data_IF_696556571174
#
_entry.id   IF_696556571174
#
_cell.length_a   1.000
_cell.length_b   1.000
_cell.length_c   1.000
_cell.angle_alpha   90.00
_cell.angle_beta   90.00
_cell.angle_gamma   90.00
#
_symmetry.space_group_name_H-M   'P 1'
#
loop_
_entity.id
_entity.type
_entity.pdbx_description
1 polymer ?
#
# COMPACT_ATOMS: atom_id res chain seq x y z
N UNK A 1 2.47 -14.38 3.02
CA UNK A 1 2.23 -13.18 3.91
C UNK A 1 3.59 -13.07 4.89
N UNK A 2 4.02 -12.25 5.13
CA UNK A 2 5.52 -12.23 6.03
C UNK A 2 5.25 -11.68 7.35
N UNK A 3 4.13 -11.57 7.25
CA UNK A 3 3.63 -11.65 8.81
C UNK A 3 2.32 -12.04 9.29
N UNK A 4 1.98 -12.84 10.37
CA UNK A 4 0.77 -13.30 11.47
C UNK A 4 -0.22 -12.19 11.19
N UNK A 5 -1.55 -12.64 11.62
CA UNK A 5 -2.24 -11.60 11.70
C UNK A 5 -2.08 -10.61 12.71
N UNK A 6 -2.59 -9.25 12.37
CA UNK A 6 -2.42 -8.01 13.43
C UNK A 6 -3.56 -7.78 14.11
N UNK A 7 -3.87 -7.81 15.57
CA UNK A 7 -4.58 -7.76 16.27
C UNK A 7 -5.31 -6.49 16.24
N UNK A 8 -6.61 -6.24 16.68
CA UNK A 8 -7.12 -4.77 16.74
C UNK A 8 -6.72 -3.93 17.78
N UNK A 9 -5.73 -4.70 19.18
CA UNK A 9 -4.98 -3.67 20.06
C UNK A 9 -3.78 -3.41 19.70
N UNK A 10 -3.36 -4.24 17.85
CA UNK A 10 -1.63 -3.21 17.92
C UNK A 10 -1.92 -2.27 17.99
N UNK A 11 -0.68 -1.51 17.63
CA UNK A 11 -0.04 0.02 17.16
C UNK A 11 -0.36 0.09 15.95
N UNK A 12 -0.61 -1.00 14.92
CA UNK A 12 -0.28 -1.50 13.68
C UNK A 12 -1.52 -1.26 13.24
N UNK A 13 -2.48 -1.49 13.88
CA UNK A 13 -4.28 -1.41 13.35
C UNK A 13 -4.65 0.08 13.09
N UNK A 14 -5.09 -0.52 11.58
CA UNK A 14 -5.45 0.90 11.50
C UNK A 14 -5.17 2.29 10.55
N UNK A 15 -3.82 1.46 10.70
CA UNK A 15 -2.87 2.59 9.91
C UNK A 15 -2.98 2.57 8.40
N UNK A 16 -2.81 3.56 7.89
CA UNK A 16 -2.65 4.19 6.37
C UNK A 16 -1.69 2.77 6.21
N UNK A 17 -1.76 2.47 4.41
CA UNK A 17 -1.25 0.91 4.08
C UNK A 17 -0.58 1.78 2.80
N UNK A 18 0.81 1.51 2.45
CA UNK A 18 1.78 1.91 0.99
C UNK A 18 1.85 0.91 0.19
N UNK A 19 1.46 0.10 -0.02
CA UNK A 19 1.73 -1.00 -0.72
C UNK A 19 2.78 -0.83 -2.03
N UNK A 20 4.14 -1.24 -2.27
CA UNK A 20 5.04 -0.61 -3.42
C UNK A 20 5.42 -2.31 -4.64
N UNK A 21 5.31 -1.97 -5.26
CA UNK A 21 5.74 -3.00 -6.51
C UNK A 21 5.19 -2.72 -7.75
N UNK A 22 4.59 -1.84 -8.28
CA UNK A 22 4.29 -1.70 -9.51
C UNK A 22 4.91 -1.07 -10.32
N UNK A 23 4.98 -1.71 -11.67
CA UNK A 23 6.03 -1.02 -12.73
C UNK A 23 5.90 -0.44 -13.71
N UNK A 24 4.84 0.36 -13.44
CA UNK A 24 3.85 1.37 -14.03
C UNK A 24 3.00 2.57 -13.35
N UNK A 25 2.81 3.63 -13.69
CA UNK A 25 1.58 4.70 -12.96
C UNK A 25 0.45 4.12 -13.45
N UNK A 26 0.02 3.13 -14.05
CA UNK A 26 -1.31 2.45 -14.23
C UNK A 26 -1.85 1.58 -13.02
N UNK A 27 -0.36 0.75 -12.93
CA UNK A 27 -0.55 -0.21 -12.27
C UNK A 27 -0.30 0.20 -10.50
N UNK A 28 0.12 1.63 -10.23
CA UNK A 28 0.49 2.04 -9.33
C UNK A 28 -1.54 2.59 -8.83
N UNK A 29 -1.74 3.15 -10.00
CA UNK A 29 -3.20 3.51 -10.07
C UNK A 29 -4.02 2.37 -9.14
N UNK A 30 -4.07 1.29 -10.28
CA UNK A 30 -5.13 0.21 -9.90
C UNK A 30 -4.58 -0.78 -8.27
N UNK A 31 -3.36 -0.53 -7.71
CA UNK A 31 -2.65 -0.70 -6.61
C UNK A 31 -3.38 -0.34 -5.41
N UNK A 32 -4.36 0.88 -5.44
CA UNK A 32 -4.98 1.95 -4.23
C UNK A 32 -6.14 1.01 -4.27
N UNK A 33 -6.62 0.16 -4.71
CA UNK A 33 -7.96 -0.76 -4.44
C UNK A 33 -7.67 -2.46 -3.45
N UNK A 34 -6.36 -2.42 -3.38
CA UNK A 34 -5.42 -3.29 -2.91
C UNK A 34 -5.75 -3.20 -0.98
N UNK A 35 -6.76 -4.23 -0.64
CA UNK A 35 -6.59 -4.99 0.52
C UNK A 35 -5.49 -3.87 1.62
N UNK A 36 -5.25 -3.48 2.47
CA UNK A 36 -4.39 -2.91 3.16
C UNK A 36 -3.98 -3.57 3.92
N UNK A 37 -2.63 -3.19 4.44
CA UNK A 37 -1.37 -4.21 4.79
C UNK A 37 -1.69 -4.83 6.05
N UNK A 38 -2.59 -3.97 7.15
CA UNK A 38 -3.16 -4.51 8.29
C UNK A 38 -4.57 -3.83 8.47
N UNK A 39 -5.26 -4.88 9.41
CA UNK A 39 -6.81 -4.89 9.20
C UNK A 39 -7.43 -3.21 9.20
N UNK A 40 -8.76 -3.06 8.78
CA UNK A 40 -8.59 -1.66 9.22
C UNK A 40 -8.50 -0.45 8.78
N UNK A 41 -7.07 -0.68 7.96
CA UNK A 41 -6.55 0.49 7.15
C UNK A 41 -7.32 1.09 6.14
N UNK A 42 -6.52 1.75 5.19
CA UNK A 42 -6.73 2.21 3.61
C UNK A 42 -5.62 2.11 3.16
N UNK A 43 -5.53 1.88 2.03
CA UNK A 43 -4.41 2.37 0.74
C UNK A 43 -4.58 3.79 1.00
N UNK A 44 -3.27 4.66 0.90
CA UNK A 44 -3.21 5.74 0.70
C UNK A 44 -2.46 6.59 -0.42
N UNK A 45 -1.48 5.67 -0.29
CA UNK A 45 -0.10 5.68 -1.06
C UNK A 45 0.34 4.57 -2.07
N UNK A 46 0.39 4.52 -3.35
CA UNK A 46 1.20 3.68 -4.07
C UNK A 46 2.34 3.83 -4.48
N UNK A 47 3.18 2.84 -5.14
CA UNK A 47 4.70 3.26 -5.50
C UNK A 47 4.63 2.67 -6.82
N UNK A 48 5.32 2.89 -7.98
CA UNK A 48 5.94 2.12 -8.99
C UNK A 48 6.96 2.57 -9.58
N UNK A 49 7.69 1.93 -9.58
CA UNK A 49 9.51 2.38 -10.58
C UNK A 49 8.87 2.12 -11.72
N UNK A 50 9.82 3.50 -12.24
CA UNK A 50 9.85 4.03 -13.99
C UNK A 50 11.08 4.59 -13.92
N UNK A 51 11.90 3.98 -15.21
CA UNK A 51 13.44 4.98 -15.52
C UNK A 51 14.28 5.05 -14.60
N UNK A 52 14.23 4.13 -13.45
CA UNK A 52 15.54 3.78 -12.64
C UNK A 52 15.21 4.88 -11.44
N UNK A 53 13.78 5.36 -11.35
CA UNK A 53 13.04 6.26 -10.13
C UNK A 53 12.10 5.47 -9.67
N UNK A 54 11.73 5.84 -8.55
CA UNK A 54 10.44 5.85 -7.56
C UNK A 54 9.77 6.35 -7.28
N UNK A 55 8.61 6.35 -7.52
CA UNK A 55 7.06 7.52 -7.83
C UNK A 55 6.34 6.81 -6.99
N UNK A 56 6.03 7.75 -6.25
CA UNK A 56 4.45 7.85 -5.28
C UNK A 56 3.58 8.29 -6.13
N UNK A 57 2.41 7.41 -6.10
CA UNK A 57 0.73 7.65 -6.57
C UNK A 57 -0.27 8.14 -5.13
N UNK A 58 -0.40 9.10 -4.80
CA UNK A 58 -1.89 9.48 -3.47
C UNK A 58 -3.11 8.39 -4.58
N UNK A 59 -3.39 7.77 -3.42
CA UNK A 59 -4.95 7.43 -2.98
C UNK A 59 -5.95 8.05 -2.68
N UNK A 60 -5.86 9.47 -2.02
CA UNK A 60 -6.66 10.39 -1.68
C UNK A 60 -7.06 11.28 -2.50
#
# INVERSE_FOLDING_TARGET
MIVGTVSTSSNLYALPSWPAGARTAFGATANCSNAPLTPGGKVTLTQFVSRGFDYDHSCI
#
